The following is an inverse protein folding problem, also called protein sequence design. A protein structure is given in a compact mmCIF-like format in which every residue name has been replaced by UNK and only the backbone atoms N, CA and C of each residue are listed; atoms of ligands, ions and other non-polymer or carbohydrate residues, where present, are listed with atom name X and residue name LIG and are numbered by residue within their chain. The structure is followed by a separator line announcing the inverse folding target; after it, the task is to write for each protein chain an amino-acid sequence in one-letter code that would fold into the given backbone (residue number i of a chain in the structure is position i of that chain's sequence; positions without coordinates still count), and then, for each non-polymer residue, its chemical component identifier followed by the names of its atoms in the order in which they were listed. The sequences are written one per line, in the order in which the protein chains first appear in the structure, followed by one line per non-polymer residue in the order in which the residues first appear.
data_IF_914088867719
#
_entry.id   IF_914088867719
#
_cell.length_a   1.000
_cell.length_b   1.000
_cell.length_c   1.000
_cell.angle_alpha   90.00
_cell.angle_beta   90.00
_cell.angle_gamma   90.00
#
_symmetry.space_group_name_H-M   'P 1'
#
loop_
_entity.id
_entity.type
_entity.pdbx_description
1 polymer ?
#
# COMPACT_ATOMS: atom_id res chain seq x y z
N UNK A 1 -8.28 9.04 -22.04
CA UNK A 1 -9.21 9.10 -20.97
C UNK A 1 -7.99 9.51 -19.74
N UNK A 2 -8.28 10.54 -19.03
CA UNK A 2 -7.44 10.48 -17.91
C UNK A 2 -8.07 9.32 -16.94
N UNK A 3 -6.81 8.96 -16.06
CA UNK A 3 -6.83 8.19 -15.19
C UNK A 3 -7.42 8.45 -14.04
N UNK A 4 -7.52 7.58 -12.62
CA UNK A 4 -7.72 8.05 -11.47
C UNK A 4 -6.58 8.64 -10.94
N UNK A 5 -6.67 10.18 -10.02
CA UNK A 5 -5.83 10.76 -9.23
C UNK A 5 -4.92 9.63 -8.13
N UNK A 6 -3.48 10.23 -7.89
CA UNK A 6 -2.93 9.03 -7.55
C UNK A 6 -2.98 9.77 -6.13
N UNK A 7 -2.89 8.78 -4.94
CA UNK A 7 -2.78 9.15 -3.64
C UNK A 7 -1.91 10.34 -3.15
N UNK A 8 -2.06 10.81 -2.35
CA UNK A 8 -1.44 11.86 -1.51
C UNK A 8 -0.34 11.45 -0.92
N UNK A 9 0.51 12.28 0.21
CA UNK A 9 1.37 12.25 0.96
C UNK A 9 0.85 12.18 2.66
N UNK A 10 1.05 11.54 3.38
CA UNK A 10 0.42 12.21 4.80
C UNK A 10 1.72 11.61 5.64
N UNK A 11 2.10 12.80 6.58
CA UNK A 11 2.99 12.54 7.41
C UNK A 11 2.59 13.06 8.48
N UNK A 12 2.06 12.37 9.52
CA UNK A 12 2.07 12.60 11.49
C UNK A 12 3.00 12.22 12.00
N UNK A 13 3.36 13.21 13.12
CA UNK A 13 4.25 12.79 14.36
C UNK A 13 3.74 13.50 14.82
N UNK A 14 3.07 12.51 16.49
CA UNK A 14 2.44 12.95 17.51
C UNK A 14 3.66 12.37 18.83
N UNK A 15 3.62 13.44 19.69
CA UNK A 15 5.23 13.54 20.59
C UNK A 15 4.94 12.36 21.37
N UNK A 16 3.70 11.88 21.78
CA UNK A 16 3.58 10.90 22.91
C UNK A 16 2.32 10.04 22.11
N UNK A 17 0.84 10.18 21.51
CA UNK A 17 0.16 8.84 21.56
C UNK A 17 -0.57 9.64 20.41
N UNK A 18 -0.90 8.23 19.71
CA UNK A 18 -1.95 8.47 18.31
C UNK A 18 -3.49 7.42 18.58
N UNK A 19 -4.49 8.19 19.00
CA UNK A 19 -5.38 6.88 19.00
C UNK A 19 -6.37 7.28 17.71
N UNK A 20 -6.43 6.51 16.81
CA UNK A 20 -7.12 5.90 15.25
C UNK A 20 -8.60 5.11 15.69
N UNK A 21 -9.55 5.88 15.96
CA UNK A 21 -10.85 5.06 15.69
C UNK A 21 -11.20 5.57 14.64
N UNK A 22 -10.89 6.30 13.45
CA UNK A 22 -11.51 6.38 12.12
C UNK A 22 -10.38 5.91 11.04
N UNK A 23 -10.13 7.07 10.09
CA UNK A 23 -9.36 6.33 8.59
C UNK A 23 -8.61 7.28 8.73
N UNK A 24 -7.49 6.46 8.27
CA UNK A 24 -6.11 7.94 7.54
C UNK A 24 -6.19 7.27 6.56
N UNK A 25 -6.35 7.50 5.04
CA UNK A 25 -6.44 7.38 3.70
C UNK A 25 -5.94 8.13 3.14
N UNK A 26 -4.80 7.61 2.19
CA UNK A 26 -3.88 8.13 1.10
C UNK A 26 -3.85 7.18 -0.18
N UNK A 27 -5.46 6.61 -0.66
CA UNK A 27 -6.01 5.72 -1.39
C UNK A 27 -6.20 6.40 -2.75
N UNK A 28 -5.55 5.54 -3.71
CA UNK A 28 -5.69 5.96 -5.46
C UNK A 28 -6.83 6.07 -5.49
N UNK A 29 -7.14 7.29 -6.34
CA UNK A 29 -8.65 7.13 -7.35
C UNK A 29 -9.22 6.14 -8.27
N UNK A 30 -9.94 5.00 -7.80
CA UNK A 30 -10.58 4.42 -8.93
C UNK A 30 -11.14 4.93 -10.13
N UNK A 31 -10.77 4.37 -11.33
CA UNK A 31 -11.33 4.73 -12.32
C UNK A 31 -13.12 3.78 -12.25
N UNK A 32 -14.07 4.14 -12.21
CA UNK A 32 -15.67 4.19 -12.48
C UNK A 32 -15.55 4.51 -13.74
N UNK A 33 -16.82 3.85 -14.90
CA UNK A 33 -17.30 4.53 -15.83
C UNK A 33 -18.70 3.89 -15.40
N UNK A 34 -18.79 5.87 -15.59
CA UNK A 34 -20.84 5.91 -14.59
C UNK A 34 -21.83 5.88 -15.46
N UNK A 35 -21.13 6.40 -16.71
CA UNK A 35 -22.56 6.58 -18.17
C UNK A 35 -22.29 5.83 -19.60
N UNK A 36 -22.08 4.34 -19.51
CA UNK A 36 -21.55 3.39 -20.07
C UNK A 36 -20.00 3.49 -20.67
N UNK A 37 -18.87 2.91 -20.68
CA UNK A 37 -17.98 2.69 -20.71
C UNK A 37 -17.49 3.44 -22.49
N UNK A 38 -16.97 3.68 -23.17
CA UNK A 38 -16.14 4.38 -24.70
C UNK A 38 -15.82 2.96 -24.45
N UNK A 39 -16.03 1.75 -25.79
CA UNK A 39 -16.30 0.72 -26.07
C UNK A 39 -14.53 0.34 -26.73
N UNK A 40 -13.52 1.31 -26.42
CA UNK A 40 -12.26 1.56 -27.08
C UNK A 40 -10.81 2.23 -26.30
N UNK A 41 -11.25 2.94 -25.05
CA UNK A 41 -10.26 3.44 -24.39
C UNK A 41 -10.86 3.88 -22.82
N UNK A 42 -10.43 2.94 -21.99
CA UNK A 42 -10.59 3.32 -20.25
C UNK A 42 -8.72 3.87 -20.04
N UNK A 43 -9.76 4.67 -19.17
CA UNK A 43 -8.42 4.99 -17.80
C UNK A 43 -7.54 4.13 -16.77
N UNK A 44 -6.73 4.33 -16.32
CA UNK A 44 -6.43 3.39 -15.41
C UNK A 44 -6.65 4.15 -14.13
N UNK A 45 -6.61 3.30 -13.22
CA UNK A 45 -6.60 3.23 -11.61
C UNK A 45 -5.22 4.08 -10.95
N UNK A 46 -5.78 5.04 -9.87
CA UNK A 46 -4.67 5.73 -9.74
C UNK A 46 -3.62 4.88 -8.30
N UNK A 47 -2.59 5.32 -8.45
CA UNK A 47 -1.08 4.65 -7.79
C UNK A 47 -1.98 5.16 -6.00
N UNK A 48 -1.64 4.38 -4.88
CA UNK A 48 -1.94 4.82 -3.80
C UNK A 48 -0.79 5.56 -3.46
N UNK A 49 -0.42 6.35 -1.74
CA UNK A 49 -0.03 7.27 -2.06
C UNK A 49 1.40 6.36 -0.50
N UNK A 50 1.38 7.89 0.55
CA UNK A 50 2.19 7.40 1.23
C UNK A 50 1.87 8.08 2.68
N UNK A 51 2.06 7.14 3.47
CA UNK A 51 1.70 7.13 4.81
C UNK A 51 2.86 6.91 6.21
N UNK A 52 2.91 8.03 6.53
CA UNK A 52 4.02 8.28 7.75
C UNK A 52 3.59 8.59 8.87
N UNK A 53 3.12 7.55 9.68
CA UNK A 53 3.34 8.04 11.31
C UNK A 53 4.21 7.82 12.30
N UNK A 54 4.96 8.43 13.28
CA UNK A 54 5.66 8.34 14.08
C UNK A 54 4.52 9.12 15.52
N UNK A 55 4.90 7.91 16.73
CA UNK A 55 4.38 8.39 18.07
C UNK A 55 4.64 7.18 18.95
N UNK A 56 4.57 7.61 20.43
CA UNK A 56 5.18 6.45 21.37
C UNK A 56 4.73 5.84 21.55
N UNK A 57 2.82 5.93 21.40
CA UNK A 57 1.70 5.30 21.16
C UNK A 57 0.48 4.90 20.39
N UNK A 58 0.52 3.92 19.44
CA UNK A 58 -0.91 3.72 19.20
C UNK A 58 -2.21 2.90 19.90
N UNK A 59 -3.13 3.45 19.68
CA UNK A 59 -4.32 2.60 20.40
C UNK A 59 -5.68 3.03 19.43
N UNK A 60 -6.66 2.48 19.82
CA UNK A 60 -7.80 2.07 19.01
C UNK A 60 -7.47 1.01 17.67
N UNK A 61 -8.73 0.92 17.01
CA UNK A 61 -8.64 0.28 16.31
C UNK A 61 -9.43 0.53 14.72
N UNK A 62 -8.76 1.81 13.72
CA UNK A 62 -9.29 2.18 12.94
C UNK A 62 -8.42 1.60 11.74
N UNK A 63 -8.78 2.25 10.60
CA UNK A 63 -7.97 1.87 9.88
C UNK A 63 -7.02 3.06 9.09
N UNK A 64 -5.92 2.39 8.27
CA UNK A 64 -4.50 3.20 7.19
C UNK A 64 -4.74 2.32 6.10
N UNK A 65 -5.00 3.11 5.57
CA UNK A 65 -5.38 2.78 3.68
C UNK A 65 -4.41 3.38 2.78
N UNK A 66 -3.49 2.71 1.90
CA UNK A 66 -2.72 3.84 1.32
C UNK A 66 -2.61 2.28 -0.53
N UNK A 67 -3.81 1.72 -0.11
CA UNK A 67 -4.51 1.24 -1.63
C UNK A 67 -4.29 1.64 -3.27
N UNK A 68 -3.93 0.88 -3.51
CA UNK A 68 -4.15 1.51 -5.41
C UNK A 68 -5.80 1.39 -6.01
N UNK A 69 -6.08 2.59 -6.68
CA UNK A 69 -7.54 2.53 -7.25
C UNK A 69 -7.86 1.23 -8.18
N UNK A 70 -8.83 0.77 -8.28
CA UNK A 70 -9.16 -0.22 -8.96
C UNK A 70 -9.91 0.74 -10.68
N UNK A 71 -10.02 -0.07 -11.03
CA UNK A 71 -10.68 -0.39 -12.47
C UNK A 71 -11.48 -1.60 -12.42
N UNK A 72 -12.99 -0.67 -12.51
CA UNK A 72 -14.31 -1.59 -12.48
C UNK A 72 -14.95 -1.73 -14.01
N UNK A 73 -14.05 -2.25 -15.52
CA UNK A 73 -14.72 -2.12 -16.34
C UNK A 73 -14.47 -3.45 -16.78
N UNK A 74 -15.23 -4.27 -17.34
CA UNK A 74 -14.24 -5.40 -17.86
C UNK A 74 -13.86 -5.09 -19.60
N UNK A 75 -12.23 -5.76 -19.84
CA UNK A 75 -11.63 -5.54 -20.38
C UNK A 75 -12.00 -5.50 -22.05
N UNK A 76 -12.54 -4.47 -22.70
CA UNK A 76 -12.76 -4.29 -24.13
C UNK A 76 -11.66 -4.59 -24.94
N UNK A 77 -11.77 -5.27 -25.98
CA UNK A 77 -10.17 -5.99 -26.48
C UNK A 77 -9.70 -4.43 -27.39
N UNK A 78 -9.45 -3.62 -27.24
CA UNK A 78 -8.47 -2.78 -27.68
C UNK A 78 -7.42 -1.55 -27.26
N UNK A 79 -7.79 -0.81 -25.93
CA UNK A 79 -7.23 -0.14 -25.22
C UNK A 79 -7.64 0.18 -23.31
N UNK A 80 -6.80 -0.22 -22.74
CA UNK A 80 -7.45 -0.50 -21.09
C UNK A 80 -6.11 0.13 -19.99
N UNK A 81 -6.64 0.83 -19.05
CA UNK A 81 -5.95 1.08 -17.86
C UNK A 81 -6.10 0.09 -17.15
N UNK A 82 -4.76 -0.39 -16.51
CA UNK A 82 -4.85 -1.36 -15.38
C UNK A 82 -5.12 -0.61 -13.59
N UNK A 83 -5.47 -1.50 -13.19
CA UNK A 83 -5.50 -0.86 -11.49
C UNK A 83 -4.14 -0.31 -11.33
N UNK A 84 -4.14 0.79 -10.59
CA UNK A 84 -2.97 1.55 -9.85
C UNK A 84 -2.37 0.83 -8.98
N UNK A 85 -0.79 0.88 -8.48
CA UNK A 85 -0.10 0.25 -7.55
C UNK A 85 -0.65 0.61 -6.08
N UNK A 86 -0.39 -0.40 -5.27
CA UNK A 86 -0.15 0.18 -3.79
C UNK A 86 1.02 1.29 -3.06
N UNK A 87 0.55 1.90 -2.17
CA UNK A 87 1.06 2.59 -1.54
C UNK A 87 2.35 1.77 -0.13
N UNK A 88 2.62 2.85 0.17
CA UNK A 88 3.22 2.72 1.41
C UNK A 88 3.55 3.39 2.71
N UNK A 89 3.21 2.30 3.73
CA UNK A 89 2.60 2.84 5.18
C UNK A 89 3.79 2.56 5.89
N UNK A 90 4.38 3.71 6.66
CA UNK A 90 5.57 3.25 7.83
C UNK A 90 4.89 3.92 9.12
N UNK A 91 4.72 2.90 9.83
CA UNK A 91 4.77 2.72 11.76
C UNK A 91 5.82 2.85 12.31
N UNK A 92 6.53 4.04 12.76
CA UNK A 92 7.40 4.00 13.86
C UNK A 92 6.92 4.50 15.42
N UNK A 93 7.38 3.61 16.48
CA UNK A 93 7.45 4.18 17.73
C UNK A 93 9.10 5.02 17.90
N UNK A 94 8.96 6.10 18.39
CA UNK A 94 10.15 6.86 19.03
C UNK A 94 10.65 6.36 20.20
N UNK A 95 9.91 5.89 20.97
CA UNK A 95 10.65 5.23 22.60
C UNK A 95 11.25 3.85 22.81
N UNK A 96 12.07 3.81 22.97
CA UNK A 96 12.98 2.61 23.61
C UNK A 96 12.00 1.95 24.52
N UNK A 97 11.94 2.52 25.77
CA UNK A 97 11.47 2.34 27.03
C UNK A 97 9.95 1.92 27.24
N UNK A 98 9.01 1.50 26.39
CA UNK A 98 7.49 1.06 26.33
C UNK A 98 7.29 0.26 25.31
N UNK A 99 7.90 -0.99 25.78
CA UNK A 99 7.71 -1.71 24.73
C UNK A 99 6.23 -2.80 24.92
N UNK A 100 5.55 -2.53 25.63
CA UNK A 100 4.62 -3.19 26.62
C UNK A 100 2.95 -2.75 26.01
N UNK A 101 2.48 -1.79 25.05
CA UNK A 101 1.17 -1.03 25.01
C UNK A 101 0.95 -1.13 23.53
N UNK A 102 1.50 -1.72 22.35
CA UNK A 102 1.13 -1.45 21.27
C UNK A 102 0.08 -2.88 20.93
N UNK A 103 -1.36 -2.79 21.11
CA UNK A 103 -2.37 -3.67 20.92
C UNK A 103 -2.23 -2.86 19.46
N UNK A 104 -2.22 -3.55 18.37
CA UNK A 104 -2.16 -3.27 17.12
C UNK A 104 -3.60 -3.68 16.76
N UNK A 105 -4.78 -3.16 17.03
CA UNK A 105 -6.31 -3.63 16.25
C UNK A 105 -6.26 -2.69 14.99
N UNK A 106 -5.39 -1.88 14.67
CA UNK A 106 -5.29 -1.19 13.25
C UNK A 106 -5.59 -2.18 12.42
N UNK A 107 -6.39 -1.76 11.27
CA UNK A 107 -6.78 -2.23 9.92
C UNK A 107 -6.10 -1.63 8.81
N UNK A 108 -4.41 -2.03 8.59
CA UNK A 108 -3.58 -1.41 7.73
C UNK A 108 -3.83 -2.10 6.49
N UNK A 109 -3.87 -1.46 5.34
CA UNK A 109 -3.81 -1.72 3.50
C UNK A 109 -3.04 -1.25 2.61
N UNK A 110 -1.87 -1.49 2.03
CA UNK A 110 -1.53 -0.99 0.86
C UNK A 110 -1.50 -1.60 -0.05
N UNK A 111 -2.81 -2.30 -0.95
CA UNK A 111 -3.34 -3.20 -1.78
C UNK A 111 -2.92 -2.68 -3.17
N UNK A 112 -2.86 -3.47 -4.24
CA UNK A 112 -2.78 -3.19 -5.39
C UNK A 112 -4.09 -3.01 -6.19
N UNK A 113 -4.54 -1.81 -6.63
CA UNK A 113 -6.20 -2.24 -7.11
C UNK A 113 -6.14 -2.64 -8.27
N UNK A 114 -7.51 -3.42 -8.75
CA UNK A 114 -7.82 -4.70 -9.45
C UNK A 114 -7.79 -3.67 -10.74
N UNK A 115 -8.09 -4.84 -11.43
CA UNK A 115 -8.73 -4.73 -12.82
C UNK A 115 -9.52 -6.05 -13.48
N UNK A 116 -10.86 -5.63 -14.06
CA UNK A 116 -11.27 -7.26 -14.77
C UNK A 116 -10.83 -7.16 -16.30
N UNK A 117 -9.14 -7.55 -16.43
CA UNK A 117 -8.65 -8.18 -17.38
C UNK A 117 -7.97 -7.40 -17.75
N UNK A 118 -7.06 -6.51 -16.94
CA UNK A 118 -6.25 -4.81 -17.52
C UNK A 118 -4.90 -5.06 -17.06
N UNK A 119 -4.45 -6.25 -15.83
CA UNK A 119 -3.44 -6.15 -15.10
C UNK A 119 -3.93 -5.18 -14.05
N UNK A 120 -3.60 -6.08 -12.54
CA UNK A 120 -3.97 -5.67 -11.36
C UNK A 120 -2.03 -4.68 -11.21
N UNK A 121 -2.65 -3.68 -10.08
CA UNK A 121 -1.70 -2.86 -9.55
C UNK A 121 -0.77 -4.23 -8.54
N UNK A 122 0.25 -3.54 -9.04
CA UNK A 122 1.40 -4.80 -7.44
C UNK A 122 0.95 -3.95 -6.07
N UNK A 123 1.21 -4.86 -4.73
CA UNK A 123 0.85 -4.68 -3.53
C UNK A 123 1.97 -3.69 -3.04
N UNK A 124 1.36 -2.66 -2.31
CA UNK A 124 2.33 -1.31 -1.41
C UNK A 124 3.43 -2.56 -0.74
N UNK A 125 3.95 -1.39 0.41
CA UNK A 125 4.61 -1.94 1.61
C UNK A 125 3.80 -1.53 2.75
N UNK A 126 4.26 -2.19 3.84
CA UNK A 126 3.58 -1.85 5.48
C UNK A 126 4.53 -2.32 6.10
N UNK A 127 5.74 -1.00 6.43
CA UNK A 127 6.74 -1.04 7.22
C UNK A 127 6.22 -1.12 8.73
N UNK A 128 6.52 -2.25 9.68
CA UNK A 128 6.02 -1.77 11.12
C UNK A 128 7.63 -1.63 12.07
N UNK A 129 7.86 -0.47 12.57
CA UNK A 129 8.97 -0.22 13.00
C UNK A 129 9.60 -1.23 14.05
N UNK A 130 8.58 -1.37 15.23
CA UNK A 130 8.96 -1.76 16.59
C UNK A 130 8.29 -3.44 16.54
N UNK A 131 7.89 -3.80 15.60
CA UNK A 131 7.73 -5.35 15.57
C UNK A 131 8.89 -5.82 14.22
N UNK A 132 9.67 -5.23 13.25
CA UNK A 132 10.68 -4.77 12.61
C UNK A 132 10.26 -5.98 11.20
N UNK A 133 8.93 -5.93 10.83
CA UNK A 133 7.98 -6.50 9.99
C UNK A 133 7.81 -5.72 8.90
N UNK A 134 7.77 -6.10 7.79
CA UNK A 134 7.77 -5.67 6.47
C UNK A 134 6.56 -6.65 5.97
N UNK A 135 5.67 -6.14 5.55
CA UNK A 135 4.33 -6.61 4.90
C UNK A 135 3.95 -6.26 3.74
N UNK A 136 4.01 -7.06 2.78
CA UNK A 136 3.65 -7.23 1.32
C UNK A 136 1.79 -8.02 1.02
N UNK A 137 0.84 -7.04 1.35
CA UNK A 137 -0.06 -7.81 0.75
C UNK A 137 -1.00 -7.39 -0.09
N UNK A 138 -1.31 -7.98 -1.10
CA UNK A 138 -2.38 -7.97 -2.19
C UNK A 138 -3.74 -7.76 -2.45
N UNK A 139 -4.44 -8.36 -1.14
CA UNK A 139 -5.44 -8.44 -0.41
C UNK A 139 -6.21 -9.36 -1.94
N UNK A 140 -5.83 -10.40 -2.53
CA UNK A 140 -6.02 -11.18 -3.18
C UNK A 140 -6.74 -10.65 -4.76
N UNK A 141 -6.30 -9.16 -4.68
CA UNK A 141 -6.06 -8.58 -6.22
C UNK A 141 -6.17 -9.24 -7.68
N UNK A 142 -6.97 -9.66 -8.00
CA UNK A 142 -7.55 -10.60 -9.38
C UNK A 142 -6.16 -10.23 -10.44
N UNK A 143 -5.72 -10.93 -10.66
CA UNK A 143 -5.11 -11.08 -12.24
C UNK A 143 -3.00 -10.45 -12.18
N UNK A 144 -2.26 -10.79 -12.99
CA UNK A 144 -0.70 -10.86 -12.99
C UNK A 144 -0.48 -9.94 -11.94
N UNK A 145 -0.28 -10.37 -11.01
CA UNK A 145 0.23 -9.60 -9.74
C UNK A 145 1.32 -8.71 -10.33
N UNK A 146 1.92 -7.67 -10.05
CA UNK A 146 2.64 -6.48 -10.01
C UNK A 146 3.71 -6.96 -9.10
N UNK A 147 4.83 -6.67 -9.52
CA UNK A 147 6.19 -7.01 -8.47
C UNK A 147 6.04 -5.87 -7.98
N UNK A 148 5.87 -5.84 -6.27
CA UNK A 148 6.29 -5.37 -5.46
C UNK A 148 7.96 -4.95 -5.35
N UNK A 149 8.43 -4.10 -5.66
CA UNK A 149 10.28 -3.82 -5.58
C UNK A 149 10.44 -3.58 -3.96
N UNK A 150 11.65 -4.65 -3.33
CA UNK A 150 12.10 -3.94 -2.20
C UNK A 150 11.98 -2.69 -1.92
N UNK A 151 11.79 -2.37 -0.89
CA UNK A 151 11.82 -0.41 -0.51
C UNK A 151 13.10 0.27 -0.34
N UNK A 152 14.14 0.29 -1.15
CA UNK A 152 15.50 0.82 -0.74
C UNK A 152 16.03 0.84 0.65
N UNK A 153 16.98 0.37 0.90
CA UNK A 153 17.58 0.11 2.39
C UNK A 153 18.31 1.76 2.65
N UNK A 154 17.64 2.71 3.42
CA UNK A 154 18.34 3.37 3.87
C UNK A 154 18.88 2.92 5.24
N UNK A 155 19.41 3.52 6.08
CA UNK A 155 20.59 2.65 7.40
C UNK A 155 19.15 2.98 8.52
N UNK A 156 18.18 3.19 7.94
CA UNK A 156 16.61 3.43 8.93
C UNK A 156 15.97 1.95 8.58
N UNK A 157 16.23 1.29 7.88
CA UNK A 157 15.95 -0.06 7.81
C UNK A 157 16.30 -1.26 8.28
N UNK A 158 17.77 -1.32 8.93
CA UNK A 158 18.82 -2.05 8.87
C UNK A 158 18.11 -3.33 10.07
N UNK A 159 17.14 -2.81 10.29
CA UNK A 159 17.02 -4.37 11.40
C UNK A 159 15.40 -4.88 10.85
N UNK A 160 15.20 -5.45 9.75
CA UNK A 160 14.57 -5.77 8.86
C UNK A 160 14.15 -7.19 9.73
N UNK A 161 13.77 -8.21 10.59
CA UNK A 161 13.60 -9.27 11.53
C UNK A 161 12.72 -9.98 10.27
N UNK A 162 11.15 -9.56 9.72
CA UNK A 162 10.59 -10.41 9.29
C UNK A 162 9.85 -9.95 8.26
N UNK A 163 9.18 -10.50 6.94
CA UNK A 163 9.37 -10.29 5.99
C UNK A 163 8.10 -11.19 5.38
N UNK A 164 6.59 -10.49 5.30
CA UNK A 164 5.14 -11.45 5.61
C UNK A 164 4.89 -10.76 3.66
N UNK A 165 4.32 -11.80 2.71
CA UNK A 165 4.18 -11.86 1.76
C UNK A 165 2.95 -12.87 1.72
N UNK A 166 1.97 -11.93 1.22
CA UNK A 166 0.82 -12.91 1.67
C UNK A 166 -1.03 -12.02 0.19
N UNK A 167 -1.56 -13.42 0.27
CA UNK A 167 -2.99 -12.90 -0.67
C UNK A 167 -2.56 -12.33 -1.57
N UNK A 168 -1.46 -13.11 -2.76
CA UNK A 168 -1.00 -13.02 -4.21
C UNK A 168 -0.17 -11.38 -4.64
N UNK A 169 0.53 -11.32 -3.37
CA UNK A 169 1.61 -10.61 -3.36
C UNK A 169 2.99 -10.93 -4.11
N UNK A 170 3.27 -10.15 -4.84
CA UNK A 170 4.59 -10.93 -5.72
C UNK A 170 5.62 -9.47 -4.99
N UNK A 171 7.01 -10.36 -4.42
CA UNK A 171 7.83 -8.95 -4.21
C UNK A 171 9.24 -9.58 -4.49
N UNK A 172 9.86 -8.70 -5.20
CA UNK A 172 11.46 -8.69 -5.49
C UNK A 172 12.34 -8.18 -4.69
N UNK A 173 13.37 -9.33 -4.05
CA UNK A 173 14.13 -8.98 -3.37
C UNK A 173 15.58 -8.56 -4.53
N UNK A 174 16.32 -7.31 -4.13
CA UNK A 174 17.73 -6.83 -4.77
C UNK A 174 18.58 -7.94 -4.97
N UNK A 175 18.87 -8.35 -5.87
CA UNK A 175 19.97 -9.70 -6.20
C UNK A 175 20.57 -9.06 -5.84
N UNK A 176 21.90 -9.39 -4.42
CA UNK A 176 23.09 -8.95 -3.70
C UNK A 176 23.72 -8.91 -5.42
N UNK A 177 24.36 -7.57 -5.90
CA UNK A 177 25.34 -7.13 -6.11
C UNK A 177 26.20 -8.28 -5.16
N UNK A 178 27.37 -9.44 -5.45
CA UNK A 178 28.06 -10.52 -4.95
C UNK A 178 28.71 -9.63 -4.18
N UNK A 179 28.58 -9.94 -2.96
CA UNK A 179 29.79 -9.89 -1.46
C UNK A 179 30.78 -10.51 -2.06
N UNK A 180 31.91 -9.66 -2.28
CA UNK A 180 33.60 -10.11 -3.06
C UNK A 180 34.19 -9.81 -1.35
#
# INVERSE_FOLDING_TARGET
VPGGRGGGIIKLFASKQVQLNGSISANGESYVCNRGCPTFSTGGGGAGGSISISAQQFLGAGNICSSGGSVQVACSSTISGGGGAGGRVFLRNHDSDVIDLISLELNISAFGGSSDGCGAGGAGTIFIEFNQTLIVDNGFASFWSAITPFPYQDSSHANLTDIIVRRRASFLFPVADAIS
#
